data_IF_149508862111
#
_entry.id   IF_149508862111
#
_cell.length_a   1.000
_cell.length_b   1.000
_cell.length_c   1.000
_cell.angle_alpha   90.00
_cell.angle_beta   90.00
_cell.angle_gamma   90.00
#
_symmetry.space_group_name_H-M   'P 1'
#
loop_
_entity.id
_entity.type
_entity.pdbx_description
1 polymer ?
#
# COMPACT_ATOMS: atom_id res chain seq x y z
N UNK A 1 14.99 -3.40 8.47
CA UNK A 1 14.31 -4.40 8.33
C UNK A 1 14.14 -5.18 7.17
N UNK A 2 13.52 -6.32 7.31
CA UNK A 2 13.78 -6.72 5.98
C UNK A 2 12.85 -8.34 6.25
N UNK A 3 12.69 -9.05 5.43
CA UNK A 3 12.01 -10.59 5.54
C UNK A 3 13.29 -11.36 5.79
N UNK A 4 12.92 -12.32 6.82
CA UNK A 4 13.94 -13.70 6.47
C UNK A 4 12.96 -14.89 6.46
N UNK A 5 13.53 -15.86 5.61
CA UNK A 5 12.71 -17.29 5.49
C UNK A 5 13.25 -18.40 6.18
N UNK A 6 12.58 -18.75 6.97
CA UNK A 6 13.21 -20.25 8.02
C UNK A 6 12.00 -21.54 7.69
N UNK A 7 13.18 -22.45 7.02
CA UNK A 7 12.67 -23.70 6.78
C UNK A 7 12.51 -24.27 8.09
N UNK A 8 11.52 -24.95 8.94
CA UNK A 8 11.80 -25.71 10.25
C UNK A 8 11.05 -27.29 9.30
N UNK A 9 11.82 -28.39 9.72
CA UNK A 9 11.04 -30.14 9.63
C UNK A 9 10.37 -30.06 10.58
N UNK A 10 9.26 -29.88 11.09
CA UNK A 10 8.62 -30.05 11.97
C UNK A 10 8.70 -32.20 12.56
N UNK A 11 9.64 -32.73 13.54
CA UNK A 11 9.69 -33.96 14.14
C UNK A 11 8.66 -34.36 14.54
N UNK A 12 7.47 -34.06 14.94
CA UNK A 12 6.74 -34.18 15.98
C UNK A 12 5.04 -34.79 15.64
N UNK A 13 5.00 -34.66 13.93
CA UNK A 13 3.44 -35.35 13.66
C UNK A 13 3.66 -36.45 12.91
N UNK A 14 3.67 -37.42 13.99
CA UNK A 14 3.26 -38.85 13.06
C UNK A 14 2.44 -39.31 13.09
N UNK A 15 1.67 -38.84 11.32
CA UNK A 15 0.39 -39.72 11.49
C UNK A 15 0.51 -41.02 10.99
N UNK A 16 -0.11 -42.14 12.32
CA UNK A 16 -0.14 -43.52 11.70
C UNK A 16 -1.00 -43.53 10.61
N UNK A 17 -0.45 -43.48 9.24
CA UNK A 17 -1.13 -44.50 8.37
C UNK A 17 -0.60 -45.53 8.00
N UNK A 18 -1.28 -46.50 8.23
CA UNK A 18 -0.70 -48.21 7.81
C UNK A 18 -0.84 -48.61 6.83
N UNK A 19 0.82 -47.82 6.31
CA UNK A 19 1.54 -48.24 5.26
C UNK A 19 2.84 -46.93 5.78
N UNK A 20 4.27 -47.82 5.87
CA UNK A 20 5.49 -47.11 6.41
C UNK A 20 6.35 -46.15 5.82
N UNK A 21 5.57 -45.12 5.17
CA UNK A 21 6.14 -43.84 5.05
C UNK A 21 5.65 -42.65 6.08
N UNK A 22 7.05 -42.37 6.69
CA UNK A 22 6.61 -41.01 7.43
C UNK A 22 7.09 -39.66 6.56
N UNK A 23 5.94 -39.22 6.49
CA UNK A 23 5.99 -37.70 6.00
C UNK A 23 7.01 -36.77 6.84
N UNK A 24 7.68 -36.64 6.73
CA UNK A 24 8.64 -35.23 7.56
C UNK A 24 7.70 -33.96 6.81
N UNK A 25 6.81 -32.87 7.64
CA UNK A 25 6.38 -31.86 6.69
C UNK A 25 6.92 -30.86 6.63
N UNK A 26 7.83 -30.53 6.28
CA UNK A 26 8.46 -29.00 6.48
C UNK A 26 7.52 -28.12 6.65
N UNK A 27 7.74 -27.02 7.32
CA UNK A 27 6.90 -25.97 7.79
C UNK A 27 7.50 -24.52 7.02
N UNK A 28 7.14 -23.81 6.40
CA UNK A 28 7.65 -22.48 5.60
C UNK A 28 6.94 -21.61 6.64
N UNK A 29 7.89 -20.73 7.34
CA UNK A 29 7.76 -19.21 8.11
C UNK A 29 8.44 -18.08 7.41
N UNK A 30 7.58 -17.32 6.93
CA UNK A 30 8.41 -16.01 6.47
C UNK A 30 8.26 -15.10 7.64
N UNK A 31 9.27 -14.18 8.02
CA UNK A 31 9.17 -13.43 9.57
C UNK A 31 9.57 -12.21 8.76
N UNK A 32 8.85 -11.21 8.88
CA UNK A 32 9.36 -9.49 9.17
C UNK A 32 10.57 -9.27 10.20
N UNK A 33 11.40 -9.15 10.38
CA UNK A 33 12.58 -8.87 11.09
C UNK A 33 13.06 -7.30 11.85
N UNK A 34 13.14 -6.92 12.39
CA UNK A 34 14.28 -5.76 12.99
C UNK A 34 15.62 -6.28 13.74
N UNK A 35 16.56 -5.90 13.24
CA UNK A 35 17.90 -5.96 13.98
C UNK A 35 18.44 -4.51 14.17
N UNK A 36 19.00 -4.85 15.50
CA UNK A 36 19.49 -3.18 15.62
C UNK A 36 20.67 -2.97 16.08
N UNK A 37 21.48 -2.67 15.42
CA UNK A 37 23.15 -2.22 16.08
C UNK A 37 23.84 -1.71 16.68
N UNK A 38 24.54 -1.56 17.62
CA UNK A 38 24.82 -0.52 18.04
C UNK A 38 26.43 -0.40 17.59
N UNK A 39 26.33 1.10 16.67
CA UNK A 39 27.72 1.64 15.46
C UNK A 39 29.02 2.08 16.56
N UNK A 40 28.71 2.23 17.73
CA UNK A 40 30.22 3.67 18.57
C UNK A 40 31.21 2.82 18.23
N UNK A 41 31.43 1.38 17.69
CA UNK A 41 32.32 0.95 16.80
C UNK A 41 31.78 0.74 15.63
N UNK A 42 31.62 1.39 14.29
CA UNK A 42 31.48 1.56 13.03
C UNK A 42 32.06 0.57 12.34
N UNK A 43 33.99 -0.03 12.78
CA UNK A 43 34.59 -1.03 11.82
C UNK A 43 33.91 -2.25 12.46
N UNK A 44 33.30 -2.49 13.65
CA UNK A 44 32.98 -4.21 14.15
C UNK A 44 31.58 -3.70 14.90
N UNK A 45 30.63 -3.55 14.03
CA UNK A 45 28.83 -3.17 14.84
C UNK A 45 28.35 -4.62 15.59
N UNK A 46 27.90 -4.44 16.89
CA UNK A 46 27.66 -5.13 17.66
C UNK A 46 26.22 -5.40 17.43
N UNK A 47 25.77 -6.35 17.41
CA UNK A 47 23.97 -6.42 17.68
C UNK A 47 23.68 -6.53 18.65
N UNK A 48 22.65 -5.30 19.25
CA UNK A 48 22.21 -5.34 20.62
C UNK A 48 20.42 -6.16 20.53
N UNK A 49 20.17 -6.51 19.41
CA UNK A 49 18.30 -6.67 19.74
C UNK A 49 17.86 -7.59 18.62
N UNK A 50 17.09 -8.26 18.14
CA UNK A 50 16.34 -8.41 17.12
C UNK A 50 14.69 -8.79 17.63
N UNK A 51 13.91 -7.93 16.74
CA UNK A 51 12.46 -8.23 17.16
C UNK A 51 11.91 -9.26 15.69
N UNK A 52 11.25 -10.38 16.01
CA UNK A 52 10.84 -11.16 14.68
C UNK A 52 9.14 -10.73 14.78
N UNK A 53 8.43 -10.88 13.72
CA UNK A 53 7.00 -11.32 13.94
C UNK A 53 6.99 -11.99 12.47
N UNK A 54 6.19 -12.85 12.62
CA UNK A 54 5.77 -13.89 11.76
C UNK A 54 5.03 -13.14 10.31
N UNK A 55 5.07 -13.59 9.12
CA UNK A 55 4.13 -12.72 8.38
C UNK A 55 5.47 -12.03 7.22
N UNK A 56 5.04 -11.75 6.06
CA UNK A 56 5.66 -10.87 5.05
C UNK A 56 5.85 -9.71 5.84
N UNK A 57 7.02 -8.75 5.17
CA UNK A 57 6.39 -7.41 5.72
C UNK A 57 5.61 -6.65 4.21
N UNK A 58 5.13 -5.88 5.53
CA UNK A 58 3.99 -5.14 5.11
C UNK A 58 4.35 -4.08 4.77
N UNK A 59 5.03 -2.82 6.54
CA UNK A 59 5.46 -1.25 6.09
C UNK A 59 6.26 -1.49 7.33
N UNK A 60 7.19 -0.33 7.93
CA UNK A 60 7.57 0.35 9.07
C UNK A 60 7.70 1.97 8.87
N UNK A 61 7.76 2.41 9.89
CA UNK A 61 7.77 3.87 10.24
C UNK A 61 8.82 3.64 11.24
N UNK A 62 9.60 5.26 11.22
CA UNK A 62 10.08 5.49 12.24
C UNK A 62 9.94 6.84 12.94
N UNK A 63 9.51 7.18 13.82
CA UNK A 63 8.42 8.53 14.19
C UNK A 63 9.77 8.66 15.51
N UNK A 64 10.72 9.97 15.93
CA UNK A 64 11.60 10.45 16.74
C UNK A 64 12.33 8.65 16.86
N UNK A 65 12.92 8.51 18.15
CA UNK A 65 13.74 7.34 18.13
C UNK A 65 12.68 6.02 18.30
N UNK A 66 11.58 6.18 17.96
CA UNK A 66 10.05 5.05 17.91
C UNK A 66 10.30 4.14 16.41
N UNK A 67 10.03 2.94 16.56
CA UNK A 67 10.22 1.97 15.12
C UNK A 67 8.65 1.21 15.22
N UNK A 68 8.18 1.22 14.33
CA UNK A 68 6.84 0.74 14.15
C UNK A 68 6.62 -0.26 12.96
N UNK A 69 6.61 -1.68 12.88
CA UNK A 69 6.51 -2.33 11.56
C UNK A 69 5.76 -3.74 11.90
N UNK A 70 5.01 -3.87 10.35
CA UNK A 70 4.27 -4.70 9.98
C UNK A 70 4.37 -5.63 9.49
N UNK A 71 3.98 -6.85 10.26
CA UNK A 71 4.09 -8.44 9.17
C UNK A 71 2.33 -8.95 8.91
N UNK A 72 2.12 -9.57 7.41
CA UNK A 72 1.02 -10.45 7.55
C UNK A 72 1.57 -12.07 7.10
N UNK A 73 0.74 -12.56 8.17
CA UNK A 73 0.63 -13.95 7.75
C UNK A 73 -0.29 -14.36 7.20
N UNK A 74 -0.30 -14.76 6.56
CA UNK A 74 -1.50 -15.72 6.27
C UNK A 74 -1.82 -17.24 6.86
N UNK A 75 -3.41 -17.45 6.81
CA UNK A 75 -3.37 -18.76 7.06
C UNK A 75 -3.98 -19.64 6.47
N UNK A 76 -2.92 -20.96 6.37
CA UNK A 76 -2.70 -21.93 5.31
C UNK A 76 -4.11 -22.95 5.63
N UNK A 77 -5.33 -22.55 5.02
CA UNK A 77 -6.66 -23.73 5.86
C UNK A 77 -6.27 -24.76 5.06
N UNK A 78 -5.99 -25.02 4.11
CA UNK A 78 -5.69 -26.70 3.16
C UNK A 78 -4.85 -27.19 4.50
N UNK A 79 -3.98 -26.61 5.14
CA UNK A 79 -3.31 -27.87 5.94
C UNK A 79 -3.84 -27.89 7.60
N UNK A 80 -5.01 -27.42 7.73
CA UNK A 80 -5.70 -27.34 9.29
C UNK A 80 -6.93 -27.88 9.01
N UNK A 81 -7.18 -27.82 7.38
CA UNK A 81 -8.58 -28.64 7.26
C UNK A 81 -8.01 -30.71 7.04
N UNK A 82 -6.72 -30.70 7.03
CA UNK A 82 -6.21 -31.71 6.63
C UNK A 82 -6.38 -32.44 7.90
N UNK A 83 -6.13 -32.23 9.12
CA UNK A 83 -5.87 -32.55 10.71
C UNK A 83 -6.67 -32.13 11.67
N UNK A 84 -7.57 -32.92 12.24
CA UNK A 84 -7.64 -32.25 13.84
C UNK A 84 -6.79 -31.14 14.77
N UNK A 85 -7.34 -30.28 15.11
CA UNK A 85 -6.69 -28.79 15.33
C UNK A 85 -6.24 -29.71 16.63
N UNK A 86 -6.69 -30.26 17.40
CA UNK A 86 -5.74 -30.36 18.42
C UNK A 86 -4.18 -31.28 18.61
N UNK A 87 -4.09 -31.84 17.19
CA UNK A 87 -2.92 -32.49 16.11
C UNK A 87 -2.04 -31.75 15.94
N UNK A 88 -2.12 -30.28 15.82
CA UNK A 88 -1.49 -29.15 15.19
C UNK A 88 -0.68 -28.58 16.11
N UNK A 89 0.32 -28.29 15.77
CA UNK A 89 1.42 -27.14 16.96
C UNK A 89 0.89 -25.79 16.67
N UNK A 90 0.42 -25.10 17.82
CA UNK A 90 0.23 -24.15 17.56
C UNK A 90 0.29 -23.18 16.61
N UNK A 91 1.85 -23.20 16.76
CA UNK A 91 2.37 -21.97 15.73
C UNK A 91 1.90 -22.00 14.22
N UNK A 92 1.34 -23.62 13.78
CA UNK A 92 0.75 -23.69 12.17
C UNK A 92 -0.21 -22.55 12.15
N UNK A 93 -1.42 -22.30 13.48
CA UNK A 93 -2.29 -21.08 12.90
C UNK A 93 -2.38 -20.19 13.95
N UNK A 94 -1.80 -20.05 14.76
CA UNK A 94 -1.12 -18.74 15.71
C UNK A 94 0.09 -17.94 15.39
N UNK A 95 -0.14 -16.70 14.50
CA UNK A 95 1.26 -16.03 14.58
C UNK A 95 2.14 -16.28 15.68
N UNK A 96 3.57 -16.04 15.36
CA UNK A 96 4.51 -16.10 16.30
C UNK A 96 5.24 -14.72 16.17
N UNK A 97 6.18 -14.45 17.75
CA UNK A 97 6.66 -13.40 17.71
C UNK A 97 8.00 -13.61 18.40
N UNK A 98 8.88 -12.84 18.56
CA UNK A 98 10.47 -13.08 19.38
C UNK A 98 10.71 -11.50 19.40
N UNK A 99 11.64 -11.24 20.99
CA UNK A 99 12.19 -10.23 20.99
C UNK A 99 13.48 -10.60 21.96
N UNK A 100 14.64 -10.65 21.60
CA UNK A 100 15.83 -10.95 22.18
C UNK A 100 16.25 -9.89 23.66
N UNK A 101 15.77 -9.24 23.44
CA UNK A 101 15.65 -8.71 24.68
C UNK A 101 15.00 -9.59 26.06
N UNK A 102 13.85 -10.03 26.27
CA UNK A 102 13.18 -11.02 26.94
C UNK A 102 14.03 -12.55 26.64
N UNK A 103 14.11 -12.85 25.25
CA UNK A 103 14.24 -14.51 25.32
C UNK A 103 14.66 -14.86 23.68
N UNK A 104 15.85 -15.39 23.59
CA UNK A 104 15.46 -16.35 22.14
C UNK A 104 14.69 -17.04 21.85
N UNK A 105 13.47 -17.47 22.48
CA UNK A 105 12.70 -18.79 22.45
C UNK A 105 11.33 -17.57 21.43
N UNK A 106 10.89 -18.64 20.34
CA UNK A 106 9.96 -17.69 19.79
C UNK A 106 8.44 -18.31 20.26
N UNK A 107 7.64 -17.10 20.73
CA UNK A 107 6.47 -17.18 21.61
C UNK A 107 5.21 -17.25 20.42
N UNK A 108 4.09 -17.82 20.56
CA UNK A 108 2.72 -18.08 20.06
C UNK A 108 2.06 -16.52 20.74
N UNK A 109 1.15 -15.56 19.92
CA UNK A 109 -0.15 -14.73 20.22
C UNK A 109 -1.17 -15.62 20.23
N UNK A 110 -1.61 -15.48 21.60
CA UNK A 110 -2.81 -16.19 22.35
C UNK A 110 -4.05 -15.61 21.73
N UNK A 111 -4.92 -16.33 21.03
CA UNK A 111 -6.34 -15.99 20.99
C UNK A 111 -7.28 -14.72 21.57
N UNK A 112 -7.21 -14.80 22.78
CA UNK A 112 -7.01 -13.81 23.66
C UNK A 112 -6.43 -12.17 23.66
N UNK A 113 -5.26 -12.10 22.95
CA UNK A 113 -4.48 -11.25 22.61
C UNK A 113 -4.77 -10.95 21.01
N UNK A 114 -5.50 -11.58 20.09
CA UNK A 114 -5.95 -11.27 18.55
C UNK A 114 -7.50 -10.32 18.63
N UNK A 115 -7.18 -9.52 18.25
CA UNK A 115 -8.24 -8.74 17.74
C UNK A 115 -8.82 -9.39 16.34
N UNK A 116 -10.11 -9.35 16.28
CA UNK A 116 -11.03 -9.65 15.09
C UNK A 116 -11.97 -8.23 14.66
N UNK A 117 -12.55 -8.36 13.26
CA UNK A 117 -13.27 -7.37 13.57
C UNK A 117 -14.78 -8.33 12.95
N UNK A 118 -15.74 -7.67 12.67
CA UNK A 118 -17.18 -8.28 12.15
C UNK A 118 -17.26 -8.49 10.62
N UNK A 119 -17.41 -9.89 10.13
CA UNK A 119 -17.23 -10.09 8.68
C UNK A 119 -15.81 -10.57 8.26
N UNK A 120 -15.06 -11.38 8.96
CA UNK A 120 -13.47 -11.68 8.45
C UNK A 120 -13.80 -12.33 6.87
N UNK A 121 -12.89 -11.52 6.08
CA UNK A 121 -13.01 -12.01 4.41
C UNK A 121 -12.12 -12.55 4.24
N UNK A 122 -10.94 -12.60 4.93
CA UNK A 122 -9.82 -12.95 4.68
C UNK A 122 -9.02 -13.46 5.96
N UNK A 123 -8.51 -15.01 5.79
CA UNK A 123 -7.73 -15.41 6.82
C UNK A 123 -6.47 -15.20 7.29
N UNK A 124 -5.65 -14.19 7.55
CA UNK A 124 -4.72 -13.74 7.69
C UNK A 124 -4.37 -12.89 8.99
N UNK A 125 -3.34 -12.84 9.49
CA UNK A 125 -2.78 -12.06 11.17
C UNK A 125 -2.21 -10.39 10.67
N UNK A 126 -2.71 -9.74 10.48
CA UNK A 126 -1.95 -8.55 10.69
C UNK A 126 -1.04 -8.03 11.97
N UNK A 127 0.09 -8.47 12.00
CA UNK A 127 1.24 -8.35 13.25
C UNK A 127 1.81 -6.98 13.16
N UNK A 128 1.36 -5.93 14.24
CA UNK A 128 2.21 -4.63 14.46
C UNK A 128 2.81 -4.91 15.45
N UNK A 129 4.25 -3.86 15.59
CA UNK A 129 5.18 -4.32 16.20
C UNK A 129 5.77 -3.16 16.27
N UNK A 130 5.63 -2.46 17.64
CA UNK A 130 6.55 -0.79 18.04
C UNK A 130 7.44 -1.10 19.23
N UNK A 131 8.38 -0.78 19.30
CA UNK A 131 9.10 -0.31 20.21
C UNK A 131 10.49 0.86 19.86
N UNK A 132 10.63 1.33 21.18
CA UNK A 132 12.02 2.60 20.97
C UNK A 132 13.16 1.51 21.18
N UNK A 133 14.19 2.97 20.39
CA UNK A 133 15.48 2.51 20.77
C UNK A 133 16.26 3.06 22.14
N UNK A 134 15.41 4.34 22.68
CA UNK A 134 15.79 4.60 23.81
C UNK A 134 15.67 3.84 24.93
N UNK A 135 15.00 3.02 25.13
CA UNK A 135 14.73 1.68 26.51
C UNK A 135 14.52 1.06 26.25
N UNK A 136 15.05 -0.38 27.18
CA UNK A 136 15.27 -1.25 26.45
C UNK A 136 13.55 -2.27 27.33
N UNK A 137 12.65 -1.60 26.77
CA UNK A 137 11.43 -2.15 27.27
C UNK A 137 11.01 -3.07 25.93
N UNK A 138 10.22 -4.40 26.32
CA UNK A 138 9.61 -5.05 25.33
C UNK A 138 8.96 -4.49 24.25
N UNK A 139 9.29 -4.83 22.84
CA UNK A 139 7.85 -4.78 21.99
C UNK A 139 6.87 -4.76 22.22
N UNK A 140 5.75 -3.34 22.08
CA UNK A 140 4.41 -3.84 21.70
C UNK A 140 3.85 -4.91 20.88
N UNK A 141 3.46 -5.26 21.24
CA UNK A 141 3.05 -6.35 19.97
C UNK A 141 1.32 -6.54 19.47
N UNK A 142 0.73 -6.02 18.63
CA UNK A 142 -0.82 -6.12 18.59
C UNK A 142 -1.17 -6.55 17.11
N UNK A 143 -2.13 -7.57 17.26
CA UNK A 143 -2.30 -8.49 16.33
C UNK A 143 -3.61 -8.72 15.30
N UNK A 144 -4.22 -8.41 14.58
CA UNK A 144 -5.37 -8.19 14.16
C UNK A 144 -5.82 -9.65 13.10
N UNK A 145 -6.71 -10.04 13.55
CA UNK A 145 -7.14 -10.98 12.27
C UNK A 145 -7.76 -10.45 11.28
N UNK A 146 -7.65 -10.61 9.99
CA UNK A 146 -8.80 -10.32 8.63
C UNK A 146 -8.26 -8.79 8.48
N UNK A 147 -7.45 -7.87 8.94
CA UNK A 147 -6.95 -6.65 8.41
C UNK A 147 -6.05 -6.45 7.03
N UNK A 148 -5.71 -5.12 6.42
CA UNK A 148 -5.70 -4.57 5.25
C UNK A 148 -4.33 -4.46 5.31
N UNK A 149 -3.50 -4.51 4.17
CA UNK A 149 -2.43 -4.46 3.83
C UNK A 149 -2.14 -2.58 3.50
N UNK A 150 -2.76 -1.82 3.10
CA UNK A 150 -2.20 -0.17 2.24
C UNK A 150 -2.49 0.21 3.75
N UNK A 151 -1.45 0.56 3.91
CA UNK A 151 -0.97 1.48 5.35
C UNK A 151 -0.42 3.05 4.83
N UNK A 152 -1.07 3.67 5.42
CA UNK A 152 -0.89 5.16 5.38
C UNK A 152 -0.57 5.85 6.99
N UNK A 153 0.47 6.65 7.28
CA UNK A 153 1.10 7.05 8.63
C UNK A 153 1.62 8.43 8.64
N UNK A 154 0.76 9.34 8.93
CA UNK A 154 1.35 10.60 9.62
C UNK A 154 1.72 10.99 10.91
N UNK A 155 2.44 11.94 11.41
CA UNK A 155 2.55 12.08 12.80
C UNK A 155 2.75 10.67 13.65
N UNK A 156 1.70 10.49 14.44
CA UNK A 156 1.37 9.72 15.45
C UNK A 156 0.46 9.08 15.45
N UNK A 157 -0.38 8.97 14.35
CA UNK A 157 -1.42 8.37 13.20
C UNK A 157 -0.58 7.34 12.63
N UNK A 158 -1.23 6.10 12.68
CA UNK A 158 -1.41 5.04 11.89
C UNK A 158 -2.80 4.24 11.31
N UNK A 159 -3.22 4.44 9.68
CA UNK A 159 -4.28 4.17 9.22
C UNK A 159 -3.92 2.59 8.55
N UNK A 160 -4.73 2.24 8.29
CA UNK A 160 -4.70 0.60 7.81
C UNK A 160 -5.73 0.50 7.16
N UNK A 161 -5.82 0.57 5.90
CA UNK A 161 -6.83 0.61 5.28
C UNK A 161 -7.24 -1.20 4.54
N UNK A 162 -8.44 -1.81 4.44
CA UNK A 162 -8.75 -3.02 4.31
C UNK A 162 -10.38 -2.71 3.22
N UNK A 163 -9.58 -3.09 2.06
CA UNK A 163 -10.90 -3.79 0.97
C UNK A 163 -11.95 -4.88 1.49
N UNK A 164 -13.02 -4.81 1.53
CA UNK A 164 -13.97 -5.75 1.92
C UNK A 164 -15.00 -5.78 0.44
N UNK A 165 -15.15 -7.16 0.04
CA UNK A 165 -16.22 -7.23 -1.12
C UNK A 165 -17.47 -7.11 -0.86
N UNK A 166 -18.13 -6.42 -1.75
CA UNK A 166 -19.47 -6.03 -1.59
C UNK A 166 -20.38 -7.02 -2.50
N UNK A 167 -21.19 -7.57 -2.15
CA UNK A 167 -22.67 -8.44 -2.96
C UNK A 167 -23.54 -7.80 -3.03
N UNK A 168 -24.49 -7.97 -4.19
CA UNK A 168 -25.40 -8.11 -4.33
C UNK A 168 -26.38 -8.76 -3.47
N UNK A 169 -27.67 -9.17 -2.67
CA UNK A 169 -27.84 -9.53 -1.84
C UNK A 169 -28.92 -10.62 -2.66
N UNK A 170 -29.37 -10.64 -3.87
CA UNK A 170 -30.23 -10.97 -4.21
C UNK A 170 -29.67 -12.24 -5.57
N UNK A 171 -28.84 -11.75 -5.73
CA UNK A 171 -27.89 -12.18 -7.27
C UNK A 171 -26.62 -12.56 -6.98
N UNK A 172 -26.18 -12.34 -5.74
CA UNK A 172 -24.56 -12.58 -5.31
C UNK A 172 -23.09 -12.02 -5.89
N UNK A 173 -23.80 -11.07 -7.07
CA UNK A 173 -22.79 -10.81 -8.06
C UNK A 173 -22.04 -9.50 -7.31
N UNK A 174 -20.61 -9.61 -7.57
CA UNK A 174 -20.00 -8.34 -6.73
C UNK A 174 -20.22 -7.08 -7.66
N UNK A 175 -20.56 -6.32 -6.36
CA UNK A 175 -21.16 -4.86 -6.35
C UNK A 175 -19.85 -3.77 -6.62
N UNK A 176 -18.11 -4.74 -6.23
CA UNK A 176 -17.04 -3.92 -6.04
C UNK A 176 -16.88 -3.99 -4.63
N UNK A 177 -15.76 -2.99 -4.21
CA UNK A 177 -15.33 -3.17 -2.69
C UNK A 177 -16.05 -1.83 -1.78
N UNK A 178 -15.88 -2.13 -0.80
CA UNK A 178 -15.51 -0.78 -0.20
C UNK A 178 -14.52 -0.92 0.96
N UNK A 179 -14.14 -0.31 1.39
CA UNK A 179 -12.95 0.41 2.64
C UNK A 179 -13.48 0.16 4.26
N UNK A 180 -12.87 -0.65 4.67
CA UNK A 180 -12.70 -0.22 6.48
C UNK A 180 -11.25 0.59 6.86
N UNK A 181 -11.14 1.22 7.21
CA UNK A 181 -10.41 1.87 7.78
C UNK A 181 -9.97 2.30 9.15
N UNK A 182 -8.97 1.50 9.49
CA UNK A 182 -8.13 1.39 11.31
C UNK A 182 -7.28 2.71 11.11
N UNK A 183 -7.71 2.99 12.32
CA UNK A 183 -7.01 4.03 13.05
C UNK A 183 -6.34 3.42 14.13
N UNK A 184 -4.62 4.05 14.03
CA UNK A 184 -3.69 3.57 15.55
C UNK A 184 -3.13 4.76 15.59
N UNK A 185 -3.25 5.10 17.15
CA UNK A 185 -2.04 5.85 17.65
C UNK A 185 -0.56 5.64 18.28
N UNK A 186 0.30 6.14 17.59
CA UNK A 186 1.86 5.79 18.15
C UNK A 186 2.67 6.66 18.93
N UNK A 187 2.66 6.15 19.63
CA UNK A 187 3.59 7.02 20.85
C UNK A 187 4.42 6.20 22.05
N UNK A 188 5.80 6.54 21.76
CA UNK A 188 6.91 6.13 22.66
C UNK A 188 6.87 4.67 22.32
N UNK A 189 6.92 4.15 21.35
CA UNK A 189 6.88 2.72 20.76
C UNK A 189 5.89 1.70 21.39
N UNK A 190 4.79 2.09 21.53
CA UNK A 190 3.09 1.73 22.14
C UNK A 190 1.98 1.84 20.98
N UNK A 191 1.33 1.20 20.39
CA UNK A 191 0.37 1.06 19.50
C UNK A 191 -1.21 0.94 20.08
N UNK A 192 -1.49 2.07 19.60
CA UNK A 192 -3.31 1.97 20.58
C UNK A 192 -3.95 1.95 19.46
N UNK A 193 -4.98 1.23 19.37
CA UNK A 193 -6.18 1.19 18.35
C UNK A 193 -7.31 2.51 18.88
N UNK A 194 -8.10 3.12 17.84
CA UNK A 194 -8.05 4.59 18.30
C UNK A 194 -9.95 4.61 17.33
N UNK A 195 -9.85 4.37 16.35
CA UNK A 195 -11.18 4.49 15.56
C UNK A 195 -11.06 3.60 14.53
N UNK A 196 -12.00 3.05 14.21
CA UNK A 196 -12.79 2.74 12.97
C UNK A 196 -13.88 3.48 11.87
N UNK A 197 -13.68 3.13 10.39
CA UNK A 197 -14.39 3.73 9.39
C UNK A 197 -15.09 2.89 8.25
N UNK A 198 -15.64 2.63 7.57
CA UNK A 198 -16.23 2.06 6.79
C UNK A 198 -16.60 3.48 5.13
N UNK A 199 -16.15 3.50 4.42
CA UNK A 199 -16.44 4.52 3.10
C UNK A 199 -16.43 3.23 1.99
N UNK A 200 -17.56 3.83 1.45
CA UNK A 200 -17.61 2.90 0.14
C UNK A 200 -16.91 3.30 -1.07
N UNK A 201 -16.34 1.98 -1.60
CA UNK A 201 -15.35 2.17 -3.07
C UNK A 201 -14.29 1.18 -2.33
N UNK A 202 -13.48 1.19 -3.45
CA UNK A 202 -11.83 0.28 -3.12
C UNK A 202 -10.89 1.38 -2.82
N UNK A 203 -10.04 1.33 -2.87
CA UNK A 203 -8.37 2.46 -2.50
C UNK A 203 -7.71 1.28 -3.71
N UNK A 204 -6.63 2.82 -4.36
CA UNK A 204 -6.03 2.23 -5.54
C UNK A 204 -4.58 1.91 -5.08
N UNK A 205 -4.08 2.62 -3.68
CA UNK A 205 -3.05 2.33 -3.04
C UNK A 205 -2.93 3.19 -1.71
N UNK A 206 -1.94 3.16 -0.98
CA UNK A 206 -1.62 3.81 0.30
C UNK A 206 -1.52 5.54 -0.22
N UNK A 207 -1.45 5.98 -1.24
CA UNK A 207 -1.44 7.61 -1.56
C UNK A 207 -2.67 7.87 -1.70
N UNK A 208 -3.64 6.91 -2.02
CA UNK A 208 -5.67 7.35 -2.08
C UNK A 208 -5.69 7.97 -0.76
N UNK A 209 -4.55 7.81 0.24
CA UNK A 209 -4.98 8.23 2.16
C UNK A 209 -3.88 9.18 2.46
N UNK A 210 -4.50 9.86 3.25
CA UNK A 210 -3.81 11.41 3.94
C UNK A 210 -4.65 11.92 5.02
N UNK A 211 -3.60 12.51 5.86
CA UNK A 211 -4.31 12.97 6.39
C UNK A 211 -3.64 14.44 7.24
N UNK A 212 -4.34 15.68 7.43
CA UNK A 212 -4.24 16.85 7.13
C UNK A 212 -4.90 17.77 8.00
N UNK A 213 -4.19 18.34 8.75
CA UNK A 213 -4.82 19.32 9.80
C UNK A 213 -5.86 18.88 10.87
N UNK A 214 -5.83 17.30 11.39
CA UNK A 214 -6.28 16.52 11.78
C UNK A 214 -7.63 15.68 11.12
N UNK A 215 -7.64 16.23 9.48
CA UNK A 215 -8.37 15.36 9.23
C UNK A 215 -7.83 13.97 8.40
N UNK A 216 -8.45 13.28 8.33
CA UNK A 216 -8.21 11.73 7.59
C UNK A 216 -8.81 12.12 5.91
N UNK A 217 -8.04 11.73 5.43
CA UNK A 217 -8.98 11.87 3.54
C UNK A 217 -8.36 10.60 2.71
N UNK A 218 -9.29 10.30 2.32
CA UNK A 218 -9.28 9.09 1.25
C UNK A 218 -10.02 9.30 -0.10
N UNK A 219 -9.38 8.47 -1.21
CA UNK A 219 -10.18 8.81 -2.53
C UNK A 219 -10.39 6.82 -2.62
N UNK A 220 -11.51 6.57 -3.59
CA UNK A 220 -12.12 5.70 -3.67
C UNK A 220 -12.28 5.53 -4.86
N UNK A 221 -12.46 4.30 -5.30
CA UNK A 221 -13.60 4.04 -6.44
C UNK A 221 -14.58 2.98 -6.13
N UNK A 222 -15.69 3.27 -6.60
CA UNK A 222 -17.45 2.83 -6.53
C UNK A 222 -17.25 2.24 -7.78
N UNK A 223 -17.95 0.24 -7.63
CA UNK A 223 -18.76 -0.02 -9.10
C UNK A 223 -17.40 -1.00 -9.58
N UNK A 224 -16.40 -0.90 -9.20
CA UNK A 224 -15.03 -2.14 -9.95
C UNK A 224 -15.52 -3.51 -9.28
N UNK A 225 -16.09 -4.15 -10.43
CA UNK A 225 -15.95 -5.88 -9.93
C UNK A 225 -14.65 -6.64 -10.17
N UNK A 226 -14.39 -7.39 -10.43
CA UNK A 226 -12.75 -7.80 -11.06
C UNK A 226 -13.49 -9.09 -11.92
N UNK A 227 -14.77 -8.58 -12.46
CA UNK A 227 -15.83 -10.33 -13.25
C UNK A 227 -16.71 -8.98 -14.09
N UNK A 228 -16.39 -8.39 -13.76
CA UNK A 228 -17.61 -7.45 -14.95
C UNK A 228 -16.64 -5.82 -15.36
N UNK A 229 -16.83 -6.01 -16.70
CA UNK A 229 -15.99 -5.89 -17.88
C UNK A 229 -16.80 -4.31 -17.99
N UNK A 230 -18.23 -4.26 -17.79
CA UNK A 230 -18.70 -2.78 -17.75
C UNK A 230 -18.41 -1.66 -16.88
N UNK A 231 -17.29 -0.79 -17.17
CA UNK A 231 -16.56 0.20 -16.18
C UNK A 231 -18.36 1.03 -16.51
N UNK A 232 -19.04 0.71 -17.05
CA UNK A 232 -20.05 2.31 -17.35
C UNK A 232 -20.68 2.73 -15.96
N UNK A 233 -20.75 2.00 -14.80
CA UNK A 233 -21.06 2.33 -13.28
C UNK A 233 -20.26 2.34 -12.75
N UNK A 234 -18.83 2.99 -12.84
CA UNK A 234 -17.73 2.95 -12.16
C UNK A 234 -17.87 4.43 -11.69
N UNK A 235 -17.26 5.09 -10.32
CA UNK A 235 -17.46 6.36 -9.78
C UNK A 235 -16.41 6.48 -9.55
N UNK A 236 -16.10 7.38 -8.64
CA UNK A 236 -14.89 7.92 -8.09
C UNK A 236 -15.36 9.12 -6.69
N UNK A 237 -15.23 8.43 -5.46
CA UNK A 237 -15.06 9.44 -4.89
C UNK A 237 -14.08 9.65 -3.48
N UNK A 238 -14.06 10.88 -2.92
CA UNK A 238 -12.82 11.54 -1.94
C UNK A 238 -14.08 12.03 -0.55
N UNK A 239 -13.72 11.47 0.19
CA UNK A 239 -14.01 11.59 1.67
C UNK A 239 -13.20 12.10 2.71
N UNK A 240 -13.61 13.11 3.40
CA UNK A 240 -13.33 13.42 4.80
C UNK A 240 -13.40 13.16 5.58
N UNK A 241 -13.11 12.55 6.67
CA UNK A 241 -13.07 12.00 8.36
C UNK A 241 -12.63 13.32 9.41
N UNK A 242 -13.00 13.09 10.09
CA UNK A 242 -12.41 13.76 11.65
C UNK A 242 -11.94 12.80 12.41
N UNK A 243 -10.98 13.24 13.70
CA UNK A 243 -10.15 12.61 14.16
C UNK A 243 -10.47 11.22 15.06
N UNK A 244 -12.10 11.07 14.84
CA UNK A 244 -12.68 9.54 15.29
C UNK A 244 -13.10 9.33 14.10
N UNK A 245 -12.63 9.12 13.15
CA UNK A 245 -13.15 9.11 11.34
C UNK A 245 -14.90 9.13 10.91
N UNK A 246 -15.49 9.86 11.76
CA UNK A 246 -16.53 10.99 11.51
C UNK A 246 -16.56 11.20 10.05
N UNK A 247 -17.51 10.83 9.08
CA UNK A 247 -17.33 11.75 7.87
C UNK A 247 -18.12 13.25 8.20
N UNK A 248 -17.10 14.21 7.75
CA UNK A 248 -17.54 15.56 8.19
C UNK A 248 -17.91 16.19 6.89
N UNK A 249 -17.34 15.64 5.23
CA UNK A 249 -17.36 15.79 3.68
C UNK A 249 -16.93 14.91 3.32
N UNK A 250 -17.67 15.61 1.72
CA UNK A 250 -17.25 14.08 0.89
C UNK A 250 -17.71 15.31 -0.61
N UNK A 251 -17.05 15.03 -1.73
CA UNK A 251 -17.15 15.08 -2.95
C UNK A 251 -17.32 13.87 -4.07
N UNK A 252 -18.50 12.92 -4.88
CA UNK A 252 -18.94 12.02 -5.10
C UNK A 252 -19.05 12.28 -6.29
N UNK A 253 -19.25 10.83 -7.58
CA UNK A 253 -19.30 10.65 -8.74
C UNK A 253 -18.27 11.64 -9.62
N UNK A 254 -17.04 11.56 -9.46
CA UNK A 254 -15.51 11.95 -10.01
C UNK A 254 -15.60 10.82 -11.38
N UNK A 255 -15.50 11.45 -12.37
CA UNK A 255 -15.47 10.71 -13.27
C UNK A 255 -15.74 9.64 -13.76
N UNK A 256 -17.39 9.47 -13.83
CA UNK A 256 -17.90 8.20 -13.81
C UNK A 256 -17.74 7.46 -15.29
N UNK A 257 -17.78 6.12 -15.10
CA UNK A 257 -17.13 5.09 -16.04
C UNK A 257 -15.46 4.99 -15.85
N UNK A 258 -15.13 5.99 -15.57
CA UNK A 258 -13.19 5.64 -14.95
C UNK A 258 -12.92 5.31 -13.80
N UNK A 259 -11.61 4.59 -13.22
CA UNK A 259 -10.78 4.87 -12.12
C UNK A 259 -9.68 5.13 -12.11
N UNK A 260 -9.44 5.08 -11.09
CA UNK A 260 -8.59 5.87 -10.18
C UNK A 260 -6.92 4.80 -10.19
N UNK A 261 -6.33 5.75 -11.14
CA UNK A 261 -4.66 5.36 -11.16
C UNK A 261 -3.78 5.86 -9.68
N UNK A 262 -4.40 7.23 -9.91
CA UNK A 262 -2.97 7.64 -8.98
C UNK A 262 -3.75 8.97 -8.28
N UNK A 263 -3.83 9.08 -6.54
CA UNK A 263 -3.83 10.24 -5.84
C UNK A 263 -2.54 11.04 -5.28
N UNK A 264 -2.81 12.14 -5.01
CA UNK A 264 -1.23 13.04 -4.39
C UNK A 264 -2.05 14.18 -3.52
N UNK A 265 -2.23 14.00 -2.41
CA UNK A 265 -2.45 14.65 -1.37
C UNK A 265 -1.30 16.28 -1.65
N UNK A 266 -1.84 17.82 -1.54
CA UNK A 266 -0.44 18.73 -1.42
C UNK A 266 -1.45 19.75 -0.72
N UNK A 267 -1.04 19.86 0.91
CA UNK A 267 -1.95 21.09 1.55
C UNK A 267 -3.37 20.78 1.36
N UNK A 268 -4.38 21.37 0.69
CA UNK A 268 -5.23 21.41 0.96
C UNK A 268 -5.93 21.61 -0.02
N UNK A 269 -5.21 20.28 -1.14
CA UNK A 269 -5.56 20.27 -2.39
C UNK A 269 -5.34 18.53 -2.52
N UNK A 270 -6.29 17.51 -3.13
CA UNK A 270 -5.89 16.57 -4.04
C UNK A 270 -5.91 16.49 -5.31
N UNK A 271 -5.46 16.04 -5.86
CA UNK A 271 -4.88 15.71 -7.42
C UNK A 271 -4.83 14.08 -7.76
N UNK A 272 -6.26 14.02 -8.12
CA UNK A 272 -6.79 12.41 -8.80
C UNK A 272 -6.96 12.31 -10.66
N UNK A 273 -6.04 11.25 -10.62
CA UNK A 273 -5.58 10.99 -11.97
C UNK A 273 -7.14 9.80 -12.01
N UNK A 274 -7.91 9.66 -12.52
CA UNK A 274 -8.61 8.51 -13.45
C UNK A 274 -8.55 7.97 -15.19
N UNK A 275 -8.74 7.33 -15.28
CA UNK A 275 -8.57 6.82 -17.07
C UNK A 275 -9.17 5.80 -17.26
N UNK A 276 -9.88 5.81 -18.52
CA UNK A 276 -10.99 5.06 -19.22
C UNK A 276 -10.36 4.86 -20.61
N UNK A 277 -10.13 6.61 -21.35
CA UNK A 277 -9.76 6.10 -22.82
C UNK A 277 -8.40 7.45 -23.04
N UNK A 278 -8.94 8.74 -22.04
CA UNK A 278 -8.16 9.35 -21.53
C UNK A 278 -8.17 9.81 -20.06
N UNK A 279 -6.71 10.48 -19.95
CA UNK A 279 -6.12 10.61 -18.55
C UNK A 279 -7.10 11.95 -18.28
N UNK A 280 -7.91 12.62 -17.40
CA UNK A 280 -8.03 13.60 -16.89
C UNK A 280 -7.71 13.28 -15.21
N UNK A 281 -6.52 15.28 -14.82
CA UNK A 281 -6.34 14.81 -13.96
C UNK A 281 -7.05 16.33 -13.38
N UNK A 282 -7.67 15.58 -11.93
CA UNK A 282 -8.59 16.41 -11.26
C UNK A 282 -8.03 17.26 -10.32
N UNK A 283 -8.18 18.68 -10.20
CA UNK A 283 -7.63 19.29 -8.82
C UNK A 283 -8.84 19.22 -8.35
N UNK A 284 -8.61 18.95 -6.78
CA UNK A 284 -9.90 19.02 -6.12
C UNK A 284 -9.28 19.45 -4.46
N UNK A 285 -10.13 21.17 -4.35
CA UNK A 285 -9.97 21.70 -3.40
C UNK A 285 -10.88 21.27 -1.97
N UNK A 286 -9.78 20.79 -0.86
CA UNK A 286 -10.18 20.52 0.43
C UNK A 286 -9.74 21.61 1.45
N UNK A 287 -9.93 22.89 1.03
CA UNK A 287 -9.92 24.05 2.55
C UNK A 287 -11.00 24.01 2.77
N UNK A 288 -12.22 23.80 2.54
CA UNK A 288 -13.44 23.65 3.60
C UNK A 288 -13.53 22.35 3.48
N UNK A 289 -13.81 21.87 4.65
CA UNK A 289 -13.44 20.19 5.02
C UNK A 289 -15.28 19.52 4.79
N UNK A 290 -15.48 20.56 5.13
CA UNK A 290 -17.75 20.46 4.92
C UNK A 290 -18.33 20.49 3.34
N UNK A 291 -16.94 20.60 2.63
CA UNK A 291 -17.56 21.30 1.31
C UNK A 291 -16.60 21.28 0.11
N UNK A 292 -15.56 19.94 0.46
CA UNK A 292 -14.65 20.00 -0.79
C UNK A 292 -15.48 19.94 -2.23
N UNK A 293 -14.98 20.21 -3.36
CA UNK A 293 -15.11 20.47 -4.66
C UNK A 293 -14.03 19.79 -5.66
N UNK A 294 -14.15 20.18 -6.77
CA UNK A 294 -13.48 20.13 -7.64
C UNK A 294 -13.44 21.40 -7.98
N UNK A 295 -12.51 22.14 -8.77
CA UNK A 295 -12.04 22.89 -9.29
C UNK A 295 -11.46 22.99 -10.58
N UNK A 296 -10.57 21.83 -11.35
CA UNK A 296 -10.49 21.76 -12.56
C UNK A 296 -10.14 20.89 -13.67
N UNK A 297 -10.40 20.10 -14.49
CA UNK A 297 -9.62 18.70 -15.14
C UNK A 297 -9.06 19.46 -16.28
N UNK A 298 -7.48 18.36 -16.67
CA UNK A 298 -6.66 18.30 -17.40
C UNK A 298 -6.99 17.26 -18.03
N UNK A 299 -7.43 16.74 -19.62
CA UNK A 299 -6.94 15.89 -19.91
C UNK A 299 -5.84 15.64 -21.45
N UNK A 300 -5.26 14.74 -21.11
CA UNK A 300 -4.38 14.36 -21.94
C UNK A 300 -4.29 13.08 -22.27
N UNK A 301 -3.54 12.53 -23.38
CA UNK A 301 -3.28 11.28 -24.10
C UNK A 301 -3.05 10.08 -22.65
N UNK A 302 -2.65 9.38 -22.79
CA UNK A 302 -1.94 8.38 -21.79
C UNK A 302 -2.49 8.75 -20.01
N UNK A 303 -2.14 8.13 -19.07
CA UNK A 303 -2.37 7.90 -17.95
C UNK A 303 -0.93 7.81 -16.56
N UNK A 304 -1.14 8.39 -15.51
CA UNK A 304 0.09 8.39 -14.29
C UNK A 304 -0.81 7.64 -13.86
N UNK A 305 0.36 6.73 -13.68
CA UNK A 305 -0.11 5.56 -11.63
C UNK A 305 0.95 6.26 -11.21
N UNK A 306 1.42 7.17 -10.86
CA UNK A 306 2.33 7.54 -9.99
C UNK A 306 2.26 9.62 -9.76
N UNK A 307 2.39 10.06 -8.76
CA UNK A 307 2.23 11.39 -9.21
C UNK A 307 3.25 12.33 -8.29
N UNK A 308 4.09 12.73 -8.31
CA UNK A 308 5.51 13.32 -7.27
C UNK A 308 5.49 15.09 -7.44
N UNK A 309 5.00 15.31 -6.03
CA UNK A 309 5.36 16.78 -6.14
C UNK A 309 6.52 17.52 -6.30
N UNK A 310 6.52 18.32 -7.12
CA UNK A 310 7.99 19.00 -7.60
C UNK A 310 8.18 19.90 -6.90
N UNK A 311 7.43 20.94 -6.93
CA UNK A 311 6.96 21.98 -6.13
C UNK A 311 5.57 22.52 -5.98
N UNK A 312 5.22 23.44 -5.42
CA UNK A 312 3.69 24.38 -4.89
C UNK A 312 3.13 24.09 -6.07
N UNK A 313 3.80 24.11 -6.84
CA UNK A 313 2.87 24.75 -8.24
C UNK A 313 3.21 23.56 -9.36
N UNK A 314 3.89 22.94 -9.10
CA UNK A 314 4.04 22.22 -10.11
C UNK A 314 4.01 20.61 -9.73
N UNK A 315 3.72 19.60 -10.60
CA UNK A 315 3.63 18.19 -10.16
C UNK A 315 4.74 16.98 -11.62
N UNK A 316 5.21 16.10 -11.09
CA UNK A 316 5.69 15.35 -12.09
C UNK A 316 4.97 14.04 -11.95
N UNK A 317 4.21 13.69 -13.24
CA UNK A 317 3.35 12.37 -13.34
C UNK A 317 3.94 11.55 -13.87
N UNK A 318 3.97 10.56 -13.57
CA UNK A 318 4.98 9.33 -14.36
C UNK A 318 3.80 7.84 -14.42
N UNK A 319 3.55 7.70 -15.93
CA UNK A 319 3.23 6.44 -16.27
C UNK A 319 2.99 5.54 -17.31
N UNK A 320 1.74 5.90 -18.32
CA UNK A 320 2.15 4.92 -19.44
C UNK A 320 1.75 6.61 -20.77
N UNK A 321 2.21 6.07 -21.39
CA UNK A 321 1.93 6.60 -22.93
C UNK A 321 0.78 5.63 -23.72
N UNK A 322 -0.31 5.85 -24.26
CA UNK A 322 -1.51 5.27 -24.89
C UNK A 322 -1.78 5.67 -26.27
N UNK A 323 -1.64 4.45 -27.24
CA UNK A 323 -2.37 4.84 -28.73
C UNK A 323 -3.51 3.87 -28.89
N UNK A 324 -4.31 4.90 -29.91
CA UNK A 324 -5.50 3.94 -30.44
C UNK A 324 -5.23 2.51 -30.36
N UNK A 325 -6.22 2.00 -30.53
CA UNK A 325 -6.11 0.69 -31.32
C UNK A 325 -6.84 0.14 -32.05
N UNK A 326 -6.27 0.65 -33.48
CA UNK A 326 -7.28 0.56 -34.50
C UNK A 326 -7.96 -1.29 -34.91
N UNK A 327 -7.95 -1.98 -34.18
CA UNK A 327 -8.66 -3.25 -33.96
C UNK A 327 -10.02 -3.59 -33.24
N UNK A 328 -9.56 -2.56 -32.43
CA UNK A 328 -10.62 -3.29 -30.73
C UNK A 328 -11.22 -1.17 -30.51
N UNK A 329 -12.29 -0.98 -29.90
CA UNK A 329 -12.83 0.02 -29.70
C UNK A 329 -12.04 -0.03 -28.63
N UNK A 330 -10.17 0.98 -28.11
CA UNK A 330 -10.05 0.64 -27.11
C UNK A 330 -8.48 1.32 -27.55
N UNK A 331 -7.45 1.43 -26.08
CA UNK A 331 -6.24 1.80 -26.08
C UNK A 331 -5.23 1.37 -25.54
N UNK A 332 -4.38 0.80 -26.28
CA UNK A 332 -3.06 -0.04 -25.68
C UNK A 332 -1.89 0.76 -25.19
N UNK A 333 -1.01 0.24 -24.34
CA UNK A 333 -0.12 1.09 -23.64
C UNK A 333 1.11 0.95 -25.08
N UNK A 334 1.74 2.29 -24.89
CA UNK A 334 2.84 2.37 -26.30
C UNK A 334 4.07 3.08 -25.27
N UNK A 335 4.41 2.00 -24.22
CA UNK A 335 5.73 2.74 -23.75
C UNK A 335 5.24 3.20 -22.57
N UNK A 336 6.17 3.86 -21.78
CA UNK A 336 6.55 4.97 -20.62
C UNK A 336 6.04 5.81 -20.92
N UNK A 337 5.37 7.20 -19.86
CA UNK A 337 5.36 8.51 -20.08
C UNK A 337 5.35 9.68 -18.80
N UNK A 338 6.89 10.73 -19.06
CA UNK A 338 6.64 11.37 -18.00
C UNK A 338 6.26 12.68 -18.17
N UNK A 339 5.47 13.44 -17.73
CA UNK A 339 4.90 14.91 -17.28
C UNK A 339 5.15 15.81 -16.31
N UNK A 340 5.66 16.72 -17.00
CA UNK A 340 5.75 18.12 -16.05
C UNK A 340 3.69 19.05 -16.04
N UNK A 341 3.26 19.20 -14.88
CA UNK A 341 2.26 19.96 -14.63
C UNK A 341 2.63 21.28 -14.24
N UNK A 342 1.56 22.03 -14.68
CA UNK A 342 1.55 23.38 -14.23
C UNK A 342 0.32 23.70 -13.63
N UNK A 343 0.09 23.67 -12.46
CA UNK A 343 -0.86 23.80 -11.10
C UNK A 343 -0.99 25.09 -10.09
N UNK A 344 -0.12 26.43 -10.97
CA UNK A 344 -0.61 27.43 -10.31
C UNK A 344 -1.96 28.15 -10.70
N UNK A 345 -2.85 27.60 -11.90
CA UNK A 345 -4.13 28.03 -12.03
C UNK A 345 -4.94 26.36 -11.72
N UNK A 346 -5.53 26.58 -10.57
CA UNK A 346 -6.06 25.40 -10.08
C UNK A 346 -7.12 25.19 -11.41
N UNK A 347 -8.39 25.82 -11.52
CA UNK A 347 -8.70 25.59 -12.60
C UNK A 347 -8.56 25.64 -14.04
N UNK A 348 -7.75 25.59 -14.60
CA UNK A 348 -6.77 25.08 -16.02
C UNK A 348 -5.27 24.87 -15.67
N UNK A 349 -5.61 23.60 -14.88
CA UNK A 349 -3.65 23.06 -14.62
C UNK A 349 -3.28 22.87 -16.38
N UNK A 350 -2.30 22.88 -16.64
CA UNK A 350 -1.81 22.23 -17.90
C UNK A 350 -0.35 21.45 -18.13
N UNK A 351 -0.77 20.75 -18.86
CA UNK A 351 1.11 19.59 -19.31
C UNK A 351 1.92 20.60 -19.95
N UNK A 352 2.93 21.16 -19.16
CA UNK A 352 4.61 21.86 -19.64
C UNK A 352 5.15 20.99 -20.94
N UNK A 353 5.59 19.91 -20.16
CA UNK A 353 6.50 18.89 -20.75
C UNK A 353 6.19 17.18 -20.71
N UNK A 354 6.34 16.86 -21.68
CA UNK A 354 6.28 15.49 -21.77
C UNK A 354 7.56 14.84 -22.20
N UNK A 355 8.01 13.68 -21.52
CA UNK A 355 8.80 12.63 -22.18
C UNK A 355 8.02 11.47 -22.89
N UNK A 356 8.42 10.71 -23.65
CA UNK A 356 7.79 9.44 -23.93
C UNK A 356 9.13 8.63 -23.83
N UNK A 357 9.16 7.35 -23.33
CA UNK A 357 10.37 6.27 -22.71
C UNK A 357 10.13 4.89 -23.69
N UNK A 358 10.84 4.47 -24.56
CA UNK A 358 10.87 3.01 -24.81
C UNK A 358 9.74 2.83 -25.92
N UNK A 359 8.75 2.21 -26.34
CA UNK A 359 7.47 1.61 -26.96
C UNK A 359 6.89 1.00 -26.18
N UNK A 360 5.86 -0.07 -26.42
CA UNK A 360 4.99 -1.20 -26.35
C UNK A 360 6.02 -2.14 -25.46
N UNK A 361 5.76 -3.00 -24.19
CA UNK A 361 6.62 -3.61 -23.41
C UNK A 361 7.66 -3.00 -22.64
N UNK A 362 8.00 -1.41 -22.81
CA UNK A 362 8.30 -1.23 -21.95
C UNK A 362 8.15 -0.62 -20.63
N UNK A 363 8.57 -1.11 -19.24
CA UNK A 363 8.34 -1.16 -18.28
C UNK A 363 8.80 -0.45 -17.16
N UNK A 364 8.63 0.20 -16.07
CA UNK A 364 9.65 -0.01 -14.55
C UNK A 364 8.99 -0.07 -13.40
N UNK A 365 9.66 -0.34 -12.49
CA UNK A 365 9.08 -0.69 -11.23
C UNK A 365 8.19 0.82 -10.48
N UNK A 366 8.95 1.84 -11.30
CA UNK A 366 8.12 2.89 -10.79
C UNK A 366 7.22 3.02 -10.88
N UNK A 367 6.28 2.25 -11.64
CA UNK A 367 4.90 2.41 -12.24
C UNK A 367 3.60 2.24 -11.06
N UNK A 368 4.40 0.76 -10.32
CA UNK A 368 4.10 0.14 -8.85
C UNK A 368 4.62 0.82 -7.56
N UNK A 369 5.89 0.68 -7.85
CA UNK A 369 6.43 0.86 -6.30
C UNK A 369 7.47 2.46 -6.25
N UNK A 370 6.60 3.56 -5.99
CA UNK A 370 7.46 4.51 -5.56
C UNK A 370 9.08 4.86 -4.88
N UNK A 371 9.14 3.93 -4.39
CA UNK A 371 10.60 3.70 -3.70
C UNK A 371 11.79 3.54 -5.05
N UNK A 372 10.98 3.27 -5.97
CA UNK A 372 12.38 3.18 -7.10
C UNK A 372 12.63 4.62 -7.58
N UNK A 373 12.09 5.56 -7.52
CA UNK A 373 12.31 6.83 -7.66
C UNK A 373 13.15 7.15 -6.97
N UNK A 374 14.25 8.14 -7.57
CA UNK A 374 15.34 8.80 -7.11
C UNK A 374 14.80 10.44 -7.65
N UNK A 375 14.73 11.43 -6.51
CA UNK A 375 14.49 12.56 -6.67
C UNK A 375 15.80 13.81 -5.92
N UNK A 376 15.87 14.41 -6.51
CA UNK A 376 16.68 15.48 -5.97
C UNK A 376 16.01 16.91 -6.44
N UNK A 377 15.55 17.65 -5.86
CA UNK A 377 14.60 18.39 -6.21
C UNK A 377 16.62 20.15 -6.09
N UNK A 378 17.18 20.05 -4.99
CA UNK A 378 18.36 20.52 -5.10
C UNK A 378 19.54 20.55 -6.70
N UNK A 379 19.30 19.24 -7.03
CA UNK A 379 20.21 19.27 -8.21
C UNK A 379 19.47 18.87 -9.27
N UNK A 380 17.94 19.45 -9.35
CA UNK A 380 17.13 19.18 -9.84
C UNK A 380 17.30 17.70 -11.17
N UNK A 381 17.20 16.50 -10.54
CA UNK A 381 17.50 15.49 -11.32
C UNK A 381 16.12 14.50 -10.84
N UNK A 382 15.68 13.69 -11.53
CA UNK A 382 15.24 12.72 -11.40
C UNK A 382 15.90 11.08 -12.40
N UNK A 383 15.39 10.39 -11.23
CA UNK A 383 16.31 9.00 -11.62
C UNK A 383 15.45 7.96 -11.35
N UNK A 384 14.96 6.59 -12.32
CA UNK A 384 14.12 6.02 -12.27
C UNK A 384 14.82 4.35 -12.91
N UNK A 385 14.74 3.45 -12.61
CA UNK A 385 15.09 1.75 -13.45
C UNK A 385 14.04 1.89 -14.64
N UNK A 386 14.46 1.45 -15.68
CA UNK A 386 13.41 1.20 -16.60
C UNK A 386 13.77 -0.45 -17.72
N UNK A 387 12.81 -1.23 -18.07
CA UNK A 387 13.19 -2.50 -18.55
C UNK A 387 12.45 -2.35 -19.70
N UNK A 388 12.71 -2.70 -20.83
CA UNK A 388 12.88 -2.51 -22.60
C UNK A 388 13.37 -4.21 -22.66
N UNK A 389 13.03 -4.29 -24.16
CA UNK A 389 13.62 -5.58 -24.46
C UNK A 389 13.78 -4.63 -25.92
N UNK A 390 15.05 -5.44 -26.59
CA UNK A 390 15.78 -5.05 -27.63
C UNK A 390 16.55 -6.09 -27.82
N UNK A 391 16.39 -6.03 -29.52
CA UNK A 391 17.09 -6.85 -29.97
C UNK A 391 16.97 -8.90 -29.34
N UNK A 392 15.87 -9.19 -29.29
CA UNK A 392 15.49 -10.32 -28.33
C UNK A 392 16.31 -10.74 -27.52
N UNK A 393 16.51 -9.34 -26.24
CA UNK A 393 16.83 -9.35 -25.16
C UNK A 393 16.65 -8.56 -24.22
N UNK A 394 15.99 -9.03 -23.02
CA UNK A 394 15.97 -8.13 -21.90
C UNK A 394 16.85 -6.97 -21.43
N UNK A 395 16.86 -5.76 -21.70
CA UNK A 395 17.91 -4.83 -20.88
C UNK A 395 16.61 -3.71 -19.87
N UNK A 396 17.83 -3.83 -18.98
CA UNK A 396 17.23 -2.68 -17.45
C UNK A 396 18.33 -1.64 -17.50
N UNK A 397 17.63 -0.81 -17.22
CA UNK A 397 18.16 0.44 -17.59
C UNK A 397 18.17 1.66 -16.24
N UNK A 398 19.10 2.52 -15.52
CA UNK A 398 18.80 3.66 -15.35
C UNK A 398 18.65 4.58 -16.35
N UNK A 399 17.16 5.52 -16.25
CA UNK A 399 16.88 7.19 -16.59
C UNK A 399 17.33 7.62 -15.69
N UNK A 400 18.06 8.77 -16.56
CA UNK A 400 18.65 9.99 -15.35
C UNK A 400 18.24 10.95 -16.32
N UNK A 401 17.37 12.25 -15.85
CA UNK A 401 16.82 13.32 -16.44
C UNK A 401 17.24 14.83 -15.45
N UNK A 402 17.94 15.81 -16.29
CA UNK A 402 17.76 16.90 -15.86
C UNK A 402 16.49 17.58 -15.97
N UNK A 403 15.75 18.56 -14.58
CA UNK A 403 14.42 19.00 -15.27
C UNK A 403 15.03 20.38 -14.95
N UNK A 404 14.47 21.57 -15.84
CA UNK A 404 15.02 22.49 -16.13
C UNK A 404 13.37 22.81 -16.39
N UNK A 405 12.77 24.29 -15.59
CA UNK A 405 11.00 24.49 -15.98
C UNK A 405 10.98 25.19 -17.24
N UNK A 406 12.12 25.92 -18.20
CA UNK A 406 11.82 26.34 -19.31
C UNK A 406 12.08 25.30 -20.72
N UNK A 407 13.09 24.48 -20.25
CA UNK A 407 13.18 23.70 -21.23
C UNK A 407 12.67 22.03 -21.00
N UNK A 408 12.18 21.55 -20.39
CA UNK A 408 11.79 19.95 -19.84
C UNK A 408 12.99 19.09 -19.39
N UNK A 409 12.59 18.16 -19.68
CA UNK A 409 13.43 17.26 -18.96
C UNK A 409 14.79 16.83 -20.04
#
# INVERSE_FOLDING_TARGET
>A
LGNENEYSYDTGITVKETTDSVYKKGIYKQKTVAKIYDLSNIEDPTKERTIEIEGNYVSSRMIDNNIYFIGNKSVNTNNIAKYEIDDLDEDVYKPTYKDTLNSNSEKTIDFDKIYYFDNIESLNYLTLAGFSIDNKKEADIQTFLGAGEDVYSYNQNMYIAKQKNVYDADTHKSLGYDTKILKFNLNNGKIKFKAEADVTGGINNQFSMDENNGYFRIATTVGISSWDIDNDSSSNSLYILDENLKEVGKVEGIAKGEKIYSVRYVGNKAYVVTFKTMDPLFVIDLSDVKKPKILGELKIPGYSTYLHPYDETHLIGFGYDTKENSSEDGYVQNGLKMSMFDITNLNNPKEMFTVKIGKNGTTSPLTEDHKALLFSKEKNIIAFPVNSYKNGKYVSKAQIYKIDLNKGF
#
